data_IF_782590889190
#
_entry.id   IF_782590889190
#
_cell.length_a   1.000
_cell.length_b   1.000
_cell.length_c   1.000
_cell.angle_alpha   90.00
_cell.angle_beta   90.00
_cell.angle_gamma   90.00
#
_symmetry.space_group_name_H-M   'P 1'
#
loop_
_entity.id
_entity.type
_entity.pdbx_description
1 polymer ?
#
# COMPACT_ATOMS: atom_id res chain seq x y z
N UNK A 1 -16.13 -8.43 2.20
CA UNK A 1 -15.25 -8.10 1.34
C UNK A 1 -15.23 -6.82 1.42
N UNK A 2 -14.43 -5.77 1.90
CA UNK A 2 -14.27 -4.74 1.79
C UNK A 2 -13.76 -4.07 0.91
N UNK A 3 -14.94 -3.38 -0.21
CA UNK A 3 -15.04 -2.56 -1.36
C UNK A 3 -13.70 -2.21 -1.86
N UNK A 4 -13.47 -2.48 -3.22
CA UNK A 4 -12.69 -1.18 -3.75
C UNK A 4 -13.27 -0.41 -4.67
N UNK A 5 -12.81 1.01 -4.62
CA UNK A 5 -14.10 1.98 -5.48
C UNK A 5 -13.64 1.50 -6.78
N UNK A 6 -14.51 2.10 -8.08
CA UNK A 6 -14.38 1.29 -9.38
C UNK A 6 -12.77 2.78 -9.94
N UNK A 7 -12.38 2.40 -10.78
CA UNK A 7 -12.16 3.96 -11.54
C UNK A 7 -10.46 4.03 -10.31
N UNK A 8 -10.05 3.36 -9.40
CA UNK A 8 -9.00 3.83 -8.75
C UNK A 8 -7.62 3.82 -9.55
N UNK A 9 -6.84 4.64 -9.29
CA UNK A 9 -5.91 4.64 -9.79
C UNK A 9 -4.81 3.71 -8.49
N UNK A 10 -3.95 2.77 -9.07
CA UNK A 10 -2.66 2.08 -8.52
C UNK A 10 -1.44 2.97 -8.25
N UNK A 11 -0.86 3.10 -6.81
CA UNK A 11 0.16 4.13 -6.70
C UNK A 11 0.82 2.45 -6.19
N UNK A 12 2.41 2.52 -7.11
CA UNK A 12 3.44 1.55 -7.02
C UNK A 12 4.57 2.47 -6.14
N UNK A 13 4.92 2.15 -4.88
CA UNK A 13 5.82 3.17 -3.97
C UNK A 13 7.07 2.64 -4.33
N UNK A 14 7.56 3.42 -5.31
CA UNK A 14 9.50 2.95 -5.39
C UNK A 14 10.54 2.75 -4.70
N UNK A 15 11.53 1.33 -4.91
CA UNK A 15 12.25 1.12 -3.61
C UNK A 15 11.59 0.79 -3.09
N UNK A 16 12.31 0.46 -1.34
CA UNK A 16 11.91 -0.75 -0.39
C UNK A 16 11.23 0.53 0.77
N UNK A 17 10.38 -0.18 0.91
CA UNK A 17 9.27 0.17 2.50
C UNK A 17 9.91 -0.88 3.41
N UNK A 18 10.11 -0.27 4.70
CA UNK A 18 10.01 -0.97 5.50
C UNK A 18 8.80 -1.84 6.29
N UNK A 19 8.57 -2.78 5.92
CA UNK A 19 6.69 -3.43 6.17
C UNK A 19 6.58 -3.94 7.43
N UNK A 20 7.47 -3.03 8.76
CA UNK A 20 7.05 -3.30 10.13
C UNK A 20 5.86 -1.93 10.24
N UNK A 21 6.30 -1.46 9.17
CA UNK A 21 4.87 -0.32 9.05
C UNK A 21 3.31 -0.53 9.22
N UNK A 22 2.43 -0.05 10.04
CA UNK A 22 1.20 0.17 10.07
C UNK A 22 0.49 1.38 9.41
N UNK A 23 -1.02 0.89 9.31
CA UNK A 23 -1.72 2.36 8.58
C UNK A 23 -1.40 3.59 8.70
N UNK A 24 -0.98 4.29 10.02
CA UNK A 24 -0.43 5.37 9.95
C UNK A 24 0.75 5.72 9.74
N UNK A 25 1.87 4.81 9.63
CA UNK A 25 2.98 5.02 9.20
C UNK A 25 3.04 4.98 7.61
N UNK A 26 2.18 3.92 6.90
CA UNK A 26 2.19 4.06 5.36
C UNK A 26 1.53 5.52 5.54
N UNK A 27 0.31 5.55 6.00
CA UNK A 27 -0.34 6.78 5.06
C UNK A 27 0.34 8.01 5.51
N UNK A 28 1.01 8.31 6.39
CA UNK A 28 2.26 9.60 6.36
C UNK A 28 3.27 9.06 5.12
N UNK A 29 4.15 8.07 4.89
CA UNK A 29 4.64 7.95 3.87
C UNK A 29 3.65 8.28 2.27
N UNK A 30 2.62 8.02 2.10
CA UNK A 30 2.01 8.05 1.34
C UNK A 30 2.03 9.86 1.08
N UNK A 31 1.75 10.58 2.34
CA UNK A 31 1.90 12.24 1.94
C UNK A 31 3.02 12.57 1.79
N UNK A 32 3.90 12.24 2.54
CA UNK A 32 5.35 12.83 2.52
C UNK A 32 6.17 12.17 1.53
N UNK A 33 5.98 11.33 0.94
CA UNK A 33 6.78 10.85 0.45
C UNK A 33 6.04 10.47 -1.17
N UNK A 34 5.52 10.41 -1.59
CA UNK A 34 4.29 10.27 -2.85
C UNK A 34 3.56 11.56 -2.66
N UNK A 35 3.45 12.41 -1.79
CA UNK A 35 2.78 13.75 -1.61
C UNK A 35 1.08 13.44 -2.48
N UNK A 36 0.28 12.83 -2.21
CA UNK A 36 -0.60 12.12 -2.69
C UNK A 36 -1.45 12.16 -0.99
N UNK A 37 -2.80 12.60 -1.45
CA UNK A 37 -4.17 12.05 -0.50
C UNK A 37 -4.32 10.91 -0.22
N UNK A 38 -4.33 10.27 1.13
CA UNK A 38 -4.41 8.94 1.38
C UNK A 38 -5.75 9.10 1.58
N UNK A 39 -6.39 9.55 1.54
CA UNK A 39 -7.71 9.36 1.48
C UNK A 39 -9.13 9.53 0.51
N UNK A 40 -8.38 10.06 -0.58
CA UNK A 40 -8.87 9.88 -2.19
C UNK A 40 -9.71 8.83 -2.80
N UNK A 41 -9.41 8.04 -1.91
CA UNK A 41 -10.03 6.38 -2.32
C UNK A 41 -8.95 5.72 -3.37
N UNK A 42 -7.64 6.13 -3.98
CA UNK A 42 -6.80 5.59 -4.50
C UNK A 42 -5.85 4.64 -3.22
N UNK A 43 -5.12 3.49 -4.24
CA UNK A 43 -4.42 2.08 -3.31
C UNK A 43 -3.21 2.82 -3.85
N UNK A 44 -2.63 2.36 -2.91
CA UNK A 44 -1.30 2.53 -2.55
C UNK A 44 -0.27 0.98 -1.92
N UNK A 45 0.29 1.11 -2.85
CA UNK A 45 1.28 -0.56 -3.21
C UNK A 45 2.51 0.04 -2.02
N UNK A 46 2.94 -1.03 -1.60
CA UNK A 46 4.32 -1.11 -0.99
C UNK A 46 5.00 -2.32 -0.94
N UNK A 47 6.35 -2.78 -1.18
CA UNK A 47 6.90 -3.89 -0.99
C UNK A 47 8.13 -3.35 -0.25
N UNK A 48 8.10 -4.52 0.27
CA UNK A 48 9.97 -4.79 1.31
C UNK A 48 10.73 -5.09 0.69
N UNK A 49 12.18 -4.86 1.29
CA UNK A 49 13.28 -5.89 0.38
C UNK A 49 13.50 -7.32 0.01
N UNK A 50 12.77 -7.80 0.77
CA UNK A 50 12.73 -8.90 0.69
C UNK A 50 12.19 -9.48 -0.53
N UNK A 51 11.14 -8.95 -0.54
CA UNK A 51 9.88 -8.83 -2.05
C UNK A 51 8.86 -10.10 -1.40
N UNK A 52 9.03 -10.63 -0.38
CA UNK A 52 7.93 -11.71 -0.16
C UNK A 52 6.63 -11.32 0.51
N UNK A 53 6.70 -9.93 0.89
CA UNK A 53 5.79 -9.01 1.61
C UNK A 53 5.51 -8.08 1.00
N UNK A 54 3.75 -8.15 0.57
CA UNK A 54 3.55 -6.67 -0.28
C UNK A 54 2.18 -6.16 0.78
N UNK A 55 1.79 -5.11 1.04
CA UNK A 55 0.97 -4.09 1.77
C UNK A 55 0.59 -2.97 0.89
N UNK A 56 -1.31 -3.08 0.81
CA UNK A 56 -1.50 -2.18 -0.04
C UNK A 56 -2.95 -1.55 1.08
N UNK A 57 -2.42 -0.06 0.88
CA UNK A 57 -3.43 1.15 1.68
C UNK A 57 -4.49 1.87 1.21
N UNK A 58 -5.48 1.56 1.08
CA UNK A 58 -6.69 2.73 1.10
C UNK A 58 -7.30 3.29 1.60
N UNK A 59 -7.96 4.23 1.86
CA UNK A 59 -9.64 4.74 2.56
C UNK A 59 -10.62 4.15 1.58
N UNK A 60 -11.35 3.59 1.86
CA UNK A 60 -13.13 3.41 1.53
C UNK A 60 -14.42 3.90 1.74
N UNK A 61 -13.40 5.60 2.52
CA UNK A 61 -14.75 6.46 2.73
C UNK A 61 -15.13 6.08 3.97
N UNK A 62 -15.36 4.96 4.94
CA UNK A 62 -15.72 5.09 6.36
C UNK A 62 -14.26 4.70 6.98
N UNK A 63 -13.16 4.66 6.34
CA UNK A 63 -11.95 4.05 6.92
C UNK A 63 -10.78 3.71 6.16
N UNK A 64 -9.30 3.62 6.58
CA UNK A 64 -8.46 3.48 6.49
C UNK A 64 -8.26 1.61 6.20
N UNK A 65 -7.64 0.80 5.22
CA UNK A 65 -8.07 -0.37 5.11
C UNK A 65 -6.55 -0.78 4.93
N UNK A 66 -6.17 -1.75 5.21
CA UNK A 66 -4.78 -2.45 5.11
C UNK A 66 -4.82 -3.64 4.75
N UNK A 67 -4.33 -4.17 3.58
CA UNK A 67 -4.34 -5.53 3.07
C UNK A 67 -2.52 -6.18 2.78
N UNK A 68 -2.18 -7.38 3.52
CA UNK A 68 -1.32 -7.85 3.47
C UNK A 68 -1.09 -9.20 3.00
N UNK A 69 0.08 -9.20 2.12
CA UNK A 69 -0.14 -10.55 1.10
C UNK A 69 1.77 -10.89 1.66
N UNK A 70 1.28 -12.01 1.96
CA UNK A 70 2.59 -13.26 1.63
C UNK A 70 2.67 -13.67 1.08
N UNK A 71 3.95 -13.94 0.29
CA UNK A 71 3.88 -15.19 -0.89
C UNK A 71 4.75 -16.60 -0.08
N UNK A 72 4.40 -17.70 0.27
CA UNK A 72 5.27 -18.87 0.93
C UNK A 72 6.22 -19.10 -0.10
N UNK A 73 6.63 -18.90 -1.29
CA UNK A 73 7.58 -19.17 -2.24
C UNK A 73 7.47 -17.99 -3.53
N UNK A 74 8.46 -17.58 -3.70
CA UNK A 74 8.63 -16.08 -4.57
C UNK A 74 9.21 -14.97 -4.21
N UNK A 75 8.91 -13.98 -4.89
CA UNK A 75 8.39 -12.41 -4.94
C UNK A 75 8.48 -11.71 -5.56
N UNK A 76 7.70 -10.51 -5.10
CA UNK A 76 6.80 -9.36 -5.78
C UNK A 76 7.86 -8.71 -6.43
N UNK A 77 7.77 -8.66 -7.76
CA UNK A 77 9.10 -8.30 -9.31
C UNK A 77 8.57 -7.16 -8.97
N UNK A 78 9.28 -5.94 -8.61
CA UNK A 78 9.18 -4.25 -8.32
C UNK A 78 10.31 -3.45 -9.00
N UNK A 79 9.80 -2.09 -9.38
CA UNK A 79 10.91 -1.32 -10.36
C UNK A 79 11.77 -0.37 -8.44
#
# INVERSE_FOLDING_TARGET
>A
MIPIPGGVRVWLALGHTDMRRGMRSLALQVQNSLNKDVHAGDLYVFRGRSGSLCKILWHDGLGMSLYAKRLERGRFVWP
#
